data_IF_259526504788
#
_entry.id   IF_259526504788
#
_cell.length_a   1.000
_cell.length_b   1.000
_cell.length_c   1.000
_cell.angle_alpha   90.00
_cell.angle_beta   90.00
_cell.angle_gamma   90.00
#
_symmetry.space_group_name_H-M   'P 1'
#
loop_
_entity.id
_entity.type
_entity.pdbx_description
1 polymer ?
#
# COMPACT_ATOMS: atom_id res chain seq x y z
N UNK A 1 -10.91 29.50 22.61
CA UNK A 1 -9.65 28.45 22.80
C UNK A 1 -9.69 27.60 21.27
N UNK A 2 -8.58 27.70 20.51
CA UNK A 2 -8.35 27.13 19.34
C UNK A 2 -7.88 25.68 19.61
N UNK A 3 -8.95 24.56 19.98
CA UNK A 3 -8.27 23.32 20.28
C UNK A 3 -7.52 22.82 18.85
N UNK A 4 -6.22 22.33 19.09
CA UNK A 4 -5.17 22.22 18.24
C UNK A 4 -6.17 20.53 17.38
N UNK A 5 -5.83 20.31 16.28
CA UNK A 5 -6.50 19.01 15.82
C UNK A 5 -5.35 17.96 16.52
N UNK A 6 -6.28 16.94 16.99
CA UNK A 6 -5.57 15.90 17.44
C UNK A 6 -4.45 15.36 16.76
N UNK A 7 -4.64 14.94 15.44
CA UNK A 7 -4.08 14.39 14.22
C UNK A 7 -2.87 15.60 13.59
N UNK A 8 -1.59 14.92 13.73
CA UNK A 8 -1.12 16.06 12.82
C UNK A 8 -1.53 16.59 11.67
N UNK A 9 -1.53 17.68 10.95
CA UNK A 9 -2.03 17.81 9.76
C UNK A 9 -1.18 17.14 8.68
N UNK A 10 -2.27 16.89 7.78
CA UNK A 10 -1.57 15.87 6.34
C UNK A 10 -0.82 16.40 5.42
N UNK A 11 0.35 15.65 4.78
CA UNK A 11 1.25 16.51 3.93
C UNK A 11 0.65 16.68 2.59
N UNK A 12 0.20 18.10 2.94
CA UNK A 12 -0.45 18.52 1.65
C UNK A 12 0.18 18.86 0.32
N UNK A 13 0.40 18.88 -0.68
CA UNK A 13 0.74 19.50 -1.80
C UNK A 13 -0.07 20.21 -2.20
N UNK A 14 0.19 21.48 -3.30
CA UNK A 14 -0.81 22.52 -4.16
C UNK A 14 -0.95 21.79 -5.35
N UNK A 15 -2.42 21.88 -5.66
CA UNK A 15 -3.21 21.39 -6.51
C UNK A 15 -2.99 19.67 -6.45
N UNK A 16 -3.31 19.35 -5.43
CA UNK A 16 -3.72 17.80 -5.17
C UNK A 16 -4.76 17.06 -5.64
N UNK A 17 -4.96 15.79 -5.59
CA UNK A 17 -6.38 15.55 -6.41
C UNK A 17 -7.19 15.58 -5.70
N UNK A 18 -7.91 15.99 -4.51
CA UNK A 18 -8.46 16.36 -3.51
C UNK A 18 -9.30 17.94 -4.23
N UNK A 19 -8.51 18.63 -5.05
CA UNK A 19 -9.06 19.97 -5.57
C UNK A 19 -9.79 19.65 -7.01
N UNK A 20 -9.93 18.43 -7.34
CA UNK A 20 -10.13 18.31 -8.83
C UNK A 20 -12.03 17.70 -8.55
N UNK A 21 -12.51 17.53 -9.63
CA UNK A 21 -14.17 17.30 -9.48
C UNK A 21 -14.26 15.57 -9.17
N UNK A 22 -15.00 15.27 -8.37
CA UNK A 22 -14.91 14.47 -7.93
C UNK A 22 -15.00 13.46 -9.10
N UNK A 23 -15.27 12.95 -9.95
CA UNK A 23 -15.67 11.99 -11.07
C UNK A 23 -13.83 11.73 -11.62
N UNK A 24 -13.22 13.11 -11.61
CA UNK A 24 -11.88 12.72 -12.12
C UNK A 24 -11.05 12.38 -11.02
N UNK A 25 -11.49 12.57 -9.57
CA UNK A 25 -10.79 11.82 -8.77
C UNK A 25 -11.34 10.66 -8.58
N UNK A 26 -12.48 10.25 -8.43
CA UNK A 26 -12.30 8.31 -8.66
C UNK A 26 -11.75 7.87 -9.69
N UNK A 27 -11.78 8.53 -10.86
CA UNK A 27 -10.75 7.95 -12.32
C UNK A 27 -9.09 7.51 -11.72
N UNK A 28 -8.74 8.80 -11.23
CA UNK A 28 -7.29 8.45 -10.31
C UNK A 28 -7.12 7.67 -9.48
N UNK A 29 -8.41 7.29 -8.84
CA UNK A 29 -8.13 5.81 -7.51
C UNK A 29 -8.57 4.53 -8.53
N UNK A 30 -9.18 4.35 -9.32
CA UNK A 30 -9.16 3.40 -10.29
C UNK A 30 -8.12 2.95 -10.71
N UNK A 31 -7.33 4.25 -11.33
CA UNK A 31 -6.05 3.55 -12.15
C UNK A 31 -4.72 3.41 -11.22
N UNK A 32 -4.75 4.07 -9.88
CA UNK A 32 -3.74 3.56 -8.77
C UNK A 32 -4.40 2.17 -8.13
N UNK A 33 -5.59 2.19 -8.31
CA UNK A 33 -5.87 0.74 -7.88
C UNK A 33 -5.11 -0.48 -8.59
N UNK A 34 -5.84 -0.21 -9.79
CA UNK A 34 -5.46 -1.25 -10.97
C UNK A 34 -4.06 -1.01 -11.07
N UNK A 35 -2.85 -0.15 -11.06
CA UNK A 35 -1.67 -0.29 -11.64
C UNK A 35 -1.05 -1.00 -10.21
N UNK A 36 -2.16 -0.84 -8.76
CA UNK A 36 -0.85 -1.38 -7.98
C UNK A 36 -1.57 -3.18 -7.79
N UNK A 37 -2.90 -3.50 -8.43
CA UNK A 37 -2.98 -4.73 -8.76
C UNK A 37 -2.15 -5.32 -9.47
N UNK A 38 -1.87 -4.75 -10.33
CA UNK A 38 -0.76 -5.41 -11.41
C UNK A 38 0.89 -5.76 -11.11
N UNK A 39 0.97 -4.10 -10.22
CA UNK A 39 2.04 -4.29 -9.62
C UNK A 39 2.70 -5.66 -8.49
N UNK A 40 1.39 -5.67 -7.63
CA UNK A 40 1.05 -7.13 -6.70
C UNK A 40 1.34 -8.04 -7.42
N UNK A 41 1.06 -8.33 -8.83
CA UNK A 41 0.47 -9.41 -9.58
C UNK A 41 1.82 -9.93 -10.21
N UNK A 42 2.78 -8.82 -10.63
CA UNK A 42 4.28 -8.85 -11.00
C UNK A 42 4.64 -9.72 -9.60
N UNK A 43 4.67 -9.20 -8.77
CA UNK A 43 5.49 -9.37 -7.42
C UNK A 43 5.19 -11.27 -7.47
N UNK A 44 3.31 -11.30 -7.59
CA UNK A 44 3.78 -12.60 -7.25
C UNK A 44 4.00 -13.61 -8.94
N UNK A 45 3.91 -12.96 -9.77
CA UNK A 45 5.33 -13.78 -11.04
C UNK A 45 6.09 -14.10 -11.05
N UNK A 46 6.28 -13.07 -10.53
CA UNK A 46 8.16 -12.92 -10.10
C UNK A 46 8.30 -14.68 -9.03
N UNK A 47 7.70 -14.40 -7.66
CA UNK A 47 7.64 -15.34 -6.93
C UNK A 47 7.08 -16.64 -7.38
N UNK A 48 6.83 -16.92 -8.45
CA UNK A 48 5.87 -18.40 -8.58
C UNK A 48 7.07 -18.58 -9.85
N UNK A 49 8.35 -17.72 -10.79
CA UNK A 49 9.08 -18.30 -11.58
C UNK A 49 9.70 -19.01 -10.98
N UNK A 50 10.61 -19.92 -11.94
CA UNK A 50 11.60 -20.86 -11.23
C UNK A 50 13.01 -19.85 -11.26
N UNK A 51 13.29 -19.61 -10.05
CA UNK A 51 14.97 -18.65 -10.16
C UNK A 51 15.84 -19.36 -9.34
N UNK A 52 17.11 -18.90 -9.96
CA UNK A 52 18.18 -19.64 -8.48
C UNK A 52 17.99 -19.06 -7.51
N UNK A 53 17.88 -19.49 -6.45
CA UNK A 53 17.91 -20.07 -4.58
C UNK A 53 18.77 -18.35 -4.41
N UNK A 54 17.90 -17.85 -4.06
CA UNK A 54 18.55 -16.44 -3.46
C UNK A 54 18.46 -16.41 -2.08
N UNK A 55 19.63 -16.72 -1.06
CA UNK A 55 19.94 -16.03 0.28
C UNK A 55 18.50 -15.15 0.76
N UNK A 56 17.63 -15.38 1.55
CA UNK A 56 16.82 -15.23 2.44
C UNK A 56 17.43 -13.95 2.98
N UNK A 57 18.11 -13.74 3.22
CA UNK A 57 19.02 -12.29 3.93
C UNK A 57 19.37 -11.34 2.64
N UNK A 58 20.20 -11.88 1.73
CA UNK A 58 20.12 -10.79 -0.03
C UNK A 58 18.85 -10.21 -0.38
N UNK A 59 18.19 -11.06 -0.05
CA UNK A 59 16.37 -10.45 -0.93
C UNK A 59 15.47 -9.64 -0.09
N UNK A 60 15.81 -9.80 1.08
CA UNK A 60 15.53 -8.98 2.31
C UNK A 60 15.96 -7.80 2.45
N UNK A 61 18.02 -7.78 2.45
CA UNK A 61 18.05 -6.58 2.22
C UNK A 61 18.09 -5.72 1.01
N UNK A 62 17.88 -6.38 0.23
CA UNK A 62 18.00 -5.90 -1.18
C UNK A 62 16.25 -5.22 -1.29
N UNK A 63 15.27 -5.94 -0.62
CA UNK A 63 14.12 -5.03 -0.54
C UNK A 63 14.08 -3.72 0.30
N UNK A 64 14.40 -4.22 1.37
CA UNK A 64 14.90 -2.95 2.45
C UNK A 64 15.57 -1.70 1.57
N UNK A 65 16.80 -1.89 1.23
CA UNK A 65 17.49 -0.93 0.29
C UNK A 65 17.06 -0.45 -0.82
N UNK A 66 16.44 -0.94 -1.50
CA UNK A 66 15.17 -0.51 -2.41
C UNK A 66 14.20 0.49 -2.30
N UNK A 67 13.43 0.17 -1.09
CA UNK A 67 12.57 0.71 -0.56
C UNK A 67 13.09 1.87 -0.03
N UNK A 68 14.30 1.81 1.45
CA UNK A 68 15.11 3.25 1.26
C UNK A 68 15.23 4.01 0.02
N UNK A 69 15.91 3.81 -0.94
CA UNK A 69 16.37 3.96 -2.23
C UNK A 69 14.96 4.74 -2.66
N UNK A 70 13.46 4.26 -2.79
CA UNK A 70 12.46 5.36 -2.98
C UNK A 70 11.86 6.12 -2.22
N UNK A 71 12.18 5.80 -1.10
CA UNK A 71 12.48 7.50 0.43
C UNK A 71 13.21 8.40 -0.19
N UNK A 72 14.14 8.04 -0.49
CA UNK A 72 15.38 9.25 -1.24
C UNK A 72 15.09 9.94 -2.67
N UNK A 73 14.76 9.07 -3.69
CA UNK A 73 14.15 9.63 -4.67
C UNK A 73 13.28 10.59 -4.48
N UNK A 74 11.86 10.19 -3.82
CA UNK A 74 10.96 10.88 -3.24
C UNK A 74 11.46 12.26 -2.54
N UNK A 75 12.18 11.90 -1.93
CA UNK A 75 12.75 13.25 -1.08
C UNK A 75 13.25 14.24 -1.77
N UNK A 76 14.25 14.02 -2.64
CA UNK A 76 15.53 14.61 -3.21
C UNK A 76 14.57 15.03 -4.31
N UNK A 77 14.10 14.40 -5.02
CA UNK A 77 13.19 14.90 -6.87
C UNK A 77 11.95 15.45 -6.51
N UNK A 78 11.29 15.81 -5.23
CA UNK A 78 9.88 16.15 -4.79
C UNK A 78 9.05 17.28 -5.76
N UNK A 79 8.26 16.94 -6.37
CA UNK A 79 7.72 17.51 -7.12
C UNK A 79 7.79 18.19 -8.61
N UNK A 80 8.75 17.06 -8.80
CA UNK A 80 9.62 17.54 -10.33
C UNK A 80 9.20 16.24 -11.00
N UNK A 81 9.16 16.49 -12.40
CA UNK A 81 9.09 14.79 -13.02
C UNK A 81 9.52 13.96 -13.21
N UNK A 82 10.90 14.42 -12.98
CA UNK A 82 12.23 13.40 -12.75
C UNK A 82 11.56 12.10 -11.54
N UNK A 83 10.90 12.83 -10.53
CA UNK A 83 11.13 12.14 -9.21
C UNK A 83 9.88 10.93 -9.73
N UNK A 84 8.88 11.06 -10.88
CA UNK A 84 7.91 10.17 -11.26
C UNK A 84 8.76 9.03 -12.08
N UNK A 85 9.94 9.53 -13.03
CA UNK A 85 10.26 8.52 -13.88
C UNK A 85 11.64 7.28 -13.15
N UNK A 86 12.18 8.46 -12.36
CA UNK A 86 13.19 7.98 -11.03
C UNK A 86 12.19 6.46 -10.49
N UNK A 87 11.40 6.81 -9.74
CA UNK A 87 10.45 6.25 -8.67
C UNK A 87 10.06 4.82 -9.37
N UNK A 88 9.13 5.02 -10.67
CA UNK A 88 9.03 4.13 -11.65
C UNK A 88 9.99 3.17 -11.91
N UNK A 89 11.34 3.46 -12.09
CA UNK A 89 12.62 3.03 -12.58
C UNK A 89 12.80 2.06 -11.45
N UNK A 90 13.16 2.81 -10.23
CA UNK A 90 13.89 2.05 -9.06
C UNK A 90 12.28 0.77 -8.63
N UNK A 91 11.10 1.49 -8.53
CA UNK A 91 10.09 0.39 -8.44
C UNK A 91 9.97 -0.55 -8.87
N UNK A 92 10.58 -0.90 -10.40
CA UNK A 92 10.56 -2.00 -11.06
C UNK A 92 11.53 -3.18 -10.27
N UNK A 93 12.50 -2.75 -10.46
CA UNK A 93 13.38 -3.00 -9.46
C UNK A 93 13.26 -3.68 -8.29
N UNK A 94 12.30 -2.99 -7.35
CA UNK A 94 11.70 -3.62 -5.93
C UNK A 94 10.79 -4.35 -6.15
N UNK A 95 9.87 -4.25 -6.96
CA UNK A 95 8.72 -5.65 -7.47
C UNK A 95 9.97 -6.66 -7.42
N UNK A 96 10.67 -6.91 -8.21
CA UNK A 96 11.49 -8.41 -8.90
C UNK A 96 12.27 -8.83 -7.20
N UNK A 97 13.26 -7.49 -6.28
CA UNK A 97 12.98 -7.91 -5.05
C UNK A 97 12.12 -8.15 -4.16
N UNK A 98 11.22 -7.69 -4.31
CA UNK A 98 10.05 -8.41 -3.14
C UNK A 98 9.60 -9.21 -3.55
N UNK A 99 9.20 -9.71 -5.00
CA UNK A 99 8.79 -11.23 -5.54
C UNK A 99 9.74 -11.95 -4.74
N UNK A 100 11.16 -11.76 -5.30
CA UNK A 100 11.97 -13.11 -4.91
C UNK A 100 12.29 -13.18 -3.22
N UNK A 101 11.81 -12.30 -2.17
CA UNK A 101 11.81 -11.75 -0.73
C UNK A 101 10.13 -13.10 -0.42
N UNK A 102 8.82 -12.28 -1.04
CA UNK A 102 7.70 -13.13 -0.98
C UNK A 102 7.97 -14.59 -1.10
N UNK A 103 8.51 -14.91 -2.20
CA UNK A 103 8.94 -16.66 -2.41
C UNK A 103 9.08 -17.23 -1.82
N UNK A 104 10.61 -16.75 -0.75
CA UNK A 104 11.28 -17.67 0.51
C UNK A 104 10.15 -17.39 1.77
N UNK A 105 9.86 -16.28 1.64
CA UNK A 105 8.65 -16.33 3.05
C UNK A 105 7.42 -17.89 2.79
N UNK A 106 6.87 -17.62 1.40
CA UNK A 106 5.63 -18.46 0.91
C UNK A 106 6.39 -19.71 1.24
N UNK A 107 7.72 -20.57 0.45
CA UNK A 107 8.57 -21.45 0.76
C UNK A 107 8.73 -21.56 2.50
N UNK A 108 8.96 -20.99 3.24
CA UNK A 108 8.75 -21.03 4.63
C UNK A 108 7.48 -21.31 5.30
N UNK A 109 6.30 -21.26 4.80
CA UNK A 109 5.06 -21.53 5.06
C UNK A 109 3.84 -19.97 5.03
N UNK A 110 4.32 -18.97 5.50
CA UNK A 110 3.71 -17.61 4.93
C UNK A 110 2.36 -17.61 3.76
N UNK A 111 1.46 -17.63 4.47
CA UNK A 111 0.28 -17.16 3.42
C UNK A 111 -0.11 -16.39 2.86
N UNK A 112 1.20 -15.45 2.00
CA UNK A 112 1.00 -14.30 1.67
C UNK A 112 0.01 -14.17 0.48
N UNK A 113 -0.21 -15.56 -0.29
CA UNK A 113 -1.27 -15.27 -1.15
C UNK A 113 -2.64 -14.45 -0.92
N UNK A 114 -3.29 -14.55 0.31
CA UNK A 114 -4.06 -14.43 0.32
C UNK A 114 -4.03 -12.80 0.48
N UNK A 115 -3.01 -11.97 0.65
CA UNK A 115 -2.93 -10.57 0.23
C UNK A 115 -3.61 -10.22 -1.07
N UNK A 116 -3.15 -10.98 -2.38
CA UNK A 116 -3.62 -10.80 -3.66
C UNK A 116 -5.13 -11.10 -4.03
N UNK A 117 -5.66 -12.28 -2.98
CA UNK A 117 -7.07 -11.38 -2.92
C UNK A 117 -7.66 -11.02 -2.36
N UNK A 118 -7.25 -10.13 -1.64
CA UNK A 118 -7.74 -8.70 -0.57
C UNK A 118 -7.75 -7.73 -1.63
N UNK A 119 -6.59 -7.76 -2.42
CA UNK A 119 -6.58 -6.54 -3.43
C UNK A 119 -7.59 -6.66 -4.83
N UNK A 120 -7.47 -7.99 -4.65
CA UNK A 120 -8.19 -8.21 -5.97
C UNK A 120 -9.79 -7.73 -5.93
N UNK A 121 -10.46 -8.35 -4.64
CA UNK A 121 -11.49 -7.86 -4.51
C UNK A 121 -11.63 -6.16 -3.91
N UNK A 122 -10.46 -5.66 -3.67
CA UNK A 122 -10.96 -4.13 -3.47
C UNK A 122 -10.69 -3.29 -4.95
N UNK A 123 -10.14 -3.79 -6.00
CA UNK A 123 -9.91 -3.14 -7.13
C UNK A 123 -11.17 -3.97 -8.00
N UNK A 124 -11.74 -4.77 -7.71
CA UNK A 124 -13.20 -5.37 -7.66
C UNK A 124 -14.25 -4.20 -7.66
N UNK A 125 -14.33 -3.86 -6.40
CA UNK A 125 -15.15 -3.09 -5.52
C UNK A 125 -15.07 -1.64 -6.24
N UNK A 126 -13.57 -0.64 -6.53
CA UNK A 126 -13.22 0.32 -7.13
C UNK A 126 -14.05 0.29 -8.47
N UNK A 127 -13.86 -1.02 -9.47
CA UNK A 127 -14.13 -1.10 -10.67
C UNK A 127 -15.72 -0.72 -10.71
N UNK A 128 -16.50 -1.77 -9.84
CA UNK A 128 -18.19 -1.86 -9.46
C UNK A 128 -18.63 -0.63 -9.41
N UNK A 129 -17.76 0.53 -8.03
CA UNK A 129 -18.95 1.53 -7.32
C UNK A 129 -18.87 2.50 -8.93
N UNK A 130 -19.80 3.06 -8.96
CA UNK A 130 -20.22 3.98 -10.26
C UNK A 130 -19.71 5.08 -9.85
N UNK A 131 -20.54 6.31 -9.35
CA UNK A 131 -20.03 7.58 -8.77
C UNK A 131 -19.47 7.73 -8.16
N UNK A 132 -20.30 7.12 -6.87
CA UNK A 132 -19.93 6.95 -5.51
C UNK A 132 -18.74 5.51 -4.76
N UNK A 133 -17.85 6.31 -4.54
CA UNK A 133 -16.60 5.61 -3.93
C UNK A 133 -16.83 6.01 -2.44
N UNK A 134 -16.83 4.93 -1.81
CA UNK A 134 -16.71 5.15 -0.31
C UNK A 134 -15.28 4.38 0.11
N UNK A 135 -14.72 4.73 0.84
CA UNK A 135 -13.31 4.07 1.99
C UNK A 135 -13.66 2.79 2.25
N UNK A 136 -14.79 3.49 3.12
CA UNK A 136 -15.54 2.60 4.50
C UNK A 136 -16.07 0.96 3.81
N UNK A 137 -16.69 1.55 2.65
CA UNK A 137 -17.49 0.58 2.19
C UNK A 137 -16.30 -0.43 1.54
N UNK A 138 -15.49 0.24 0.48
CA UNK A 138 -14.41 -0.19 0.12
C UNK A 138 -13.60 -1.29 1.46
N UNK A 139 -13.59 -0.64 2.42
CA UNK A 139 -12.57 -1.42 3.24
C UNK A 139 -13.51 -3.28 3.24
N UNK A 140 -14.81 -2.46 4.26
CA UNK A 140 -16.07 -3.62 5.00
C UNK A 140 -15.94 -4.34 4.04
N UNK A 141 -16.34 -4.18 2.57
CA UNK A 141 -16.92 -5.47 1.87
C UNK A 141 -15.61 -6.20 1.35
N UNK A 142 -14.79 -5.35 0.78
CA UNK A 142 -13.38 -6.19 0.38
C UNK A 142 -12.63 -7.34 1.78
N UNK A 143 -12.72 -7.12 3.28
CA UNK A 143 -12.41 -7.59 3.86
C UNK A 143 -13.61 -8.94 4.02
N UNK A 144 -14.86 -8.66 3.80
CA UNK A 144 -15.62 -9.53 3.95
C UNK A 144 -15.43 -10.79 2.95
N UNK A 145 -15.69 -9.99 1.57
CA UNK A 145 -15.29 -11.17 0.70
C UNK A 145 -14.08 -12.22 0.54
N UNK A 146 -13.37 -11.11 0.20
CA UNK A 146 -11.86 -11.61 0.49
C UNK A 146 -11.96 -12.68 1.52
N UNK A 147 -11.96 -12.33 3.00
CA UNK A 147 -12.09 -13.38 3.99
C UNK A 147 -13.13 -14.48 3.49
N UNK A 148 -14.08 -14.50 2.98
CA UNK A 148 -14.87 -16.02 2.58
C UNK A 148 -14.06 -16.51 1.49
N UNK A 149 -13.60 -15.63 0.92
CA UNK A 149 -12.77 -16.11 -0.54
C UNK A 149 -11.56 -17.23 0.59
N UNK A 150 -10.80 -16.67 1.12
CA UNK A 150 -9.80 -17.32 2.07
C UNK A 150 -10.25 -18.01 2.72
N UNK A 151 -11.08 -18.17 3.31
CA UNK A 151 -11.83 -19.34 4.01
C UNK A 151 -12.39 -20.38 3.31
N UNK A 152 -13.24 -20.35 2.14
CA UNK A 152 -13.66 -21.52 1.53
C UNK A 152 -12.13 -22.13 0.05
N UNK A 153 -11.41 -21.39 -0.02
CA UNK A 153 -9.90 -21.41 -0.49
C UNK A 153 -9.26 -22.53 0.19
N UNK A 154 -9.12 -22.09 1.52
CA UNK A 154 -8.52 -22.84 2.75
C UNK A 154 -8.94 -24.24 3.33
N UNK A 155 -10.26 -24.39 3.01
CA UNK A 155 -11.33 -25.71 3.62
C UNK A 155 -10.93 -26.69 2.39
N UNK A 156 -10.90 -26.25 1.35
CA UNK A 156 -10.80 -26.66 0.01
C UNK A 156 -9.85 -27.60 -0.16
N UNK A 157 -8.37 -26.28 0.19
CA UNK A 157 -7.23 -27.08 0.33
C UNK A 157 -6.86 -27.96 1.38
N UNK A 158 -7.60 -28.09 2.55
CA UNK A 158 -7.44 -28.94 3.87
C UNK A 158 -6.33 -27.87 4.34
N UNK A 159 -6.28 -26.73 4.44
CA UNK A 159 -5.05 -25.48 4.76
C UNK A 159 -5.29 -25.89 6.58
N UNK A 160 -4.16 -25.91 7.45
CA UNK A 160 -4.19 -25.93 8.33
C UNK A 160 -4.99 -24.49 9.35
N UNK A 161 -6.34 -25.07 10.11
CA UNK A 161 -6.47 -23.85 11.08
C UNK A 161 -5.60 -22.27 11.48
N UNK A 162 -4.52 -22.56 12.01
CA UNK A 162 -3.26 -21.95 12.18
C UNK A 162 -2.99 -20.73 11.08
N UNK A 163 -2.66 -21.60 10.12
CA UNK A 163 -2.24 -20.70 9.17
C UNK A 163 -3.48 -20.26 8.02
N UNK A 164 -4.53 -21.01 8.03
CA UNK A 164 -5.78 -20.07 7.97
C UNK A 164 -5.78 -18.32 8.48
N UNK A 165 -6.14 -18.79 9.77
CA UNK A 165 -6.15 -17.32 10.79
C UNK A 165 -4.57 -16.12 10.62
N UNK A 166 -4.13 -16.57 10.42
CA UNK A 166 -2.21 -15.78 9.80
C UNK A 166 -3.48 -15.29 8.69
N UNK A 167 -3.65 -15.89 7.58
CA UNK A 167 -3.84 -15.61 6.01
C UNK A 167 -5.14 -14.25 6.09
N UNK A 168 -6.26 -14.70 7.15
CA UNK A 168 -7.27 -13.75 6.89
C UNK A 168 -6.58 -12.74 7.92
N UNK A 169 -5.97 -12.71 8.93
CA UNK A 169 -5.01 -11.57 9.82
C UNK A 169 -4.34 -10.82 8.73
N UNK A 170 -3.47 -11.22 8.31
CA UNK A 170 -2.47 -10.51 7.29
C UNK A 170 -3.31 -9.92 5.88
N UNK A 171 -4.71 -10.47 5.67
CA UNK A 171 -5.37 -10.04 4.70
C UNK A 171 -6.01 -8.68 4.98
N UNK A 172 -6.66 -8.75 6.43
CA UNK A 172 -7.71 -7.66 6.96
C UNK A 172 -6.50 -6.16 7.11
N UNK A 173 -4.86 -6.78 7.38
CA UNK A 173 -4.19 -5.72 8.02
C UNK A 173 -3.24 -5.18 7.07
N UNK A 174 -3.36 -5.66 5.63
CA UNK A 174 -2.76 -5.51 4.35
C UNK A 174 -4.46 -4.01 3.98
N UNK A 175 -5.58 -4.84 4.04
CA UNK A 175 -6.70 -4.10 3.52
C UNK A 175 -7.00 -2.73 4.19
N UNK A 176 -6.62 -2.71 5.24
CA UNK A 176 -6.81 -1.78 6.40
C UNK A 176 -5.69 -0.51 6.22
N UNK A 177 -4.55 -0.82 5.81
CA UNK A 177 -3.41 0.28 5.41
C UNK A 177 -3.69 0.43 4.03
N UNK A 178 -4.10 -0.43 2.77
CA UNK A 178 -4.01 -0.19 1.34
C UNK A 178 -4.38 0.71 1.52
N UNK A 179 -6.38 0.62 1.84
CA UNK A 179 -7.46 1.80 2.22
C UNK A 179 -6.87 3.15 2.67
N UNK A 180 -6.75 2.73 3.88
CA UNK A 180 -5.93 4.72 4.45
C UNK A 180 -5.02 5.11 3.86
N UNK A 181 -4.24 4.47 2.89
CA UNK A 181 -2.77 5.12 2.34
C UNK A 181 -3.75 5.47 0.94
N UNK A 182 -4.21 4.42 0.51
CA UNK A 182 -5.46 5.13 -0.95
C UNK A 182 -5.92 6.50 -0.45
N UNK A 183 -6.65 6.81 0.25
CA UNK A 183 -7.65 7.79 0.87
C UNK A 183 -6.44 8.90 0.97
N UNK A 184 -5.00 8.97 1.42
CA UNK A 184 -3.99 9.69 2.12
C UNK A 184 -2.98 10.44 0.64
N UNK A 185 -3.42 9.39 -0.40
CA UNK A 185 -2.50 9.68 -1.31
C UNK A 185 -3.38 10.65 -2.02
N UNK A 186 -4.03 11.19 -2.19
CA UNK A 186 -5.32 11.95 -2.68
C UNK A 186 -4.94 13.30 -2.37
N UNK A 187 -4.06 13.65 -1.01
CA UNK A 187 -4.09 15.21 -0.85
C UNK A 187 -2.30 15.45 -0.80
N UNK A 188 -1.79 14.04 -1.47
CA UNK A 188 -0.51 13.71 -1.61
C UNK A 188 0.36 14.01 -2.56
N UNK A 189 -0.44 13.82 -4.06
CA UNK A 189 -0.16 13.60 -5.24
C UNK A 189 -0.88 14.32 -6.21
N UNK A 190 -1.18 14.71 -7.19
CA UNK A 190 -1.31 15.06 -8.73
C UNK A 190 -1.72 13.75 -9.51
N UNK A 191 -2.84 14.79 -10.63
CA UNK A 191 -3.33 14.18 -11.82
C UNK A 191 -1.98 13.39 -12.56
N UNK A 192 -1.45 12.80 -13.01
CA UNK A 192 -0.37 11.96 -13.54
C UNK A 192 0.50 11.77 -13.29
N UNK A 193 0.86 11.31 -11.56
CA UNK A 193 1.48 10.98 -11.02
C UNK A 193 1.17 9.51 -10.73
N UNK A 194 0.17 9.14 -11.46
CA UNK A 194 -0.55 7.41 -10.91
C UNK A 194 0.70 6.28 -10.37
N UNK A 195 2.01 6.57 -10.95
CA UNK A 195 3.43 5.44 -10.92
C UNK A 195 3.84 5.84 -9.66
N UNK A 196 3.97 6.87 -9.78
CA UNK A 196 4.30 7.51 -8.10
C UNK A 196 3.64 7.51 -6.95
N UNK A 197 2.18 7.23 -6.89
CA UNK A 197 1.42 7.35 -6.06
C UNK A 197 1.52 5.23 -6.16
N UNK A 198 1.63 4.72 -6.76
CA UNK A 198 1.97 3.44 -6.64
C UNK A 198 3.10 3.36 -5.55
N UNK A 199 4.06 3.62 -6.06
CA UNK A 199 5.40 3.64 -5.17
C UNK A 199 4.91 4.11 -3.92
N UNK A 200 4.26 5.53 -3.72
CA UNK A 200 3.77 5.65 -2.44
C UNK A 200 3.57 4.54 -1.69
N UNK A 201 2.75 3.59 -2.15
CA UNK A 201 1.92 2.98 -1.43
C UNK A 201 2.78 1.74 -0.71
N UNK A 202 3.85 1.42 -1.23
CA UNK A 202 4.27 0.90 -0.94
C UNK A 202 5.58 1.22 -0.01
N UNK A 203 5.88 2.32 -0.49
CA UNK A 203 7.07 3.12 0.86
C UNK A 203 6.26 3.35 2.56
N UNK A 204 5.15 3.65 2.02
CA UNK A 204 3.97 4.24 3.29
C UNK A 204 4.19 3.35 4.52
N UNK A 205 4.93 1.81 4.08
CA UNK A 205 5.31 1.04 5.27
C UNK A 205 6.12 1.43 6.13
N UNK A 206 6.68 2.44 5.41
CA UNK A 206 8.10 3.17 6.35
C UNK A 206 7.51 4.48 7.19
N UNK A 207 6.61 4.76 6.45
CA UNK A 207 5.83 6.28 7.33
C UNK A 207 5.37 6.05 8.59
N UNK A 208 4.92 4.77 8.55
CA UNK A 208 4.21 4.63 9.69
C UNK A 208 5.27 5.00 11.24
N UNK A 209 7.00 4.91 10.91
CA UNK A 209 8.32 5.30 11.34
C UNK A 209 8.05 6.64 11.68
N UNK A 210 7.82 7.54 10.19
CA UNK A 210 7.63 9.22 10.52
C UNK A 210 6.96 9.25 11.15
N UNK A 211 5.52 8.53 11.08
CA UNK A 211 4.33 9.19 11.61
C UNK A 211 4.56 9.59 13.00
N UNK A 212 4.99 8.47 13.52
CA UNK A 212 5.09 8.35 15.05
C UNK A 212 5.86 9.58 15.57
N UNK A 213 7.10 9.77 15.15
CA UNK A 213 7.74 10.97 15.16
C UNK A 213 7.03 12.29 14.79
N UNK A 214 5.65 12.56 14.06
CA UNK A 214 5.52 13.69 13.52
C UNK A 214 4.48 13.54 14.46
N UNK A 215 3.84 12.51 15.40
CA UNK A 215 2.92 12.77 16.39
C UNK A 215 3.42 12.99 17.68
N UNK A 216 4.72 12.86 17.89
CA UNK A 216 5.28 13.54 19.01
C UNK A 216 6.10 14.67 19.02
N UNK A 217 6.12 15.09 17.77
CA UNK A 217 6.46 16.62 17.46
C UNK A 217 5.27 17.41 17.45
N UNK A 218 4.03 16.55 16.94
CA UNK A 218 2.89 17.97 17.28
C UNK A 218 2.57 17.71 18.53
N UNK A 219 2.24 16.69 19.39
CA UNK A 219 2.12 16.52 21.32
C UNK A 219 3.32 17.68 21.78
N UNK A 220 4.49 17.25 21.26
CA UNK A 220 5.47 18.31 21.74
C UNK A 220 5.53 20.20 21.45
N UNK A 221 4.88 20.40 20.62
CA UNK A 221 4.07 21.66 20.00
C UNK A 221 3.00 22.46 20.83
N UNK A 222 2.13 21.18 21.10
CA UNK A 222 0.82 21.71 21.41
C UNK A 222 0.88 21.03 22.81
N UNK A 223 1.64 20.82 23.46
CA UNK A 223 1.21 20.57 24.95
C UNK A 223 0.02 21.60 25.57
N UNK A 224 -0.64 20.34 25.57
CA UNK A 224 -2.30 21.04 26.41
C UNK A 224 -2.05 21.29 28.04
N UNK A 225 -0.86 21.14 28.64
CA UNK A 225 -0.64 20.92 30.53
C UNK A 225 0.17 21.91 30.26
N UNK A 226 0.24 23.28 30.08
CA UNK A 226 1.35 24.44 30.77
C UNK A 226 0.16 25.55 30.38
N UNK A 227 -1.30 25.41 31.29
CA UNK A 227 -1.53 26.96 31.45
C UNK A 227 -2.34 26.25 33.47
#
# INVERSE_FOLDING_TARGET
MTVPPFIPQPVEIRRNVTTERYPVMVGFVRRVSLLHFLSVLCVAGVAALPSPWVDPSVAGWATLGLLVALSWARTLARGRRVEVVVSGVILVAFLVALGSAVRVWIEDGWPLESLLVGVACAVVYVTACGRDLSYVGMLVLSILVSSGLIVAGGIWLRTPGLTLSVALSLNALYLIFYVYDLASLLSRRRLGEEIGAVADLYRDVLNLFGYLIRVAHHWRRHRIWLK
#
